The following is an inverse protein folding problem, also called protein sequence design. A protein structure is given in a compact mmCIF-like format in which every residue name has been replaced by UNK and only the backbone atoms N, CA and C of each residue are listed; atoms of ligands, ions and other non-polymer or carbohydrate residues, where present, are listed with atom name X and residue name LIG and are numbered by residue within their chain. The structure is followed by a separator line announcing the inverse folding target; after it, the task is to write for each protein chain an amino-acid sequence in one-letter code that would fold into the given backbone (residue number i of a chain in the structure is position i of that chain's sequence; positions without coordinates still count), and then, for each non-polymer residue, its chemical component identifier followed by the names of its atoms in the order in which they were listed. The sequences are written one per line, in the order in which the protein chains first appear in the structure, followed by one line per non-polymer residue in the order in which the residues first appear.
data_IF_438738213087
#
_entry.id   IF_438738213087
#
_cell.length_a   1.000
_cell.length_b   1.000
_cell.length_c   1.000
_cell.angle_alpha   90.00
_cell.angle_beta   90.00
_cell.angle_gamma   90.00
#
_symmetry.space_group_name_H-M   'P 1'
#
loop_
_entity.id
_entity.type
_entity.pdbx_description
1 polymer ?
#
# COMPACT_ATOMS: atom_id res chain seq x y z
N UNK A 1 -27.39 -8.70 -16.04
CA UNK A 1 -26.65 -9.01 -14.52
C UNK A 1 -26.60 -7.36 -13.39
N UNK A 2 -27.14 -7.68 -12.36
CA UNK A 2 -27.00 -6.72 -11.29
C UNK A 2 -25.26 -6.94 -10.88
N UNK A 3 -24.90 -5.56 -10.42
CA UNK A 3 -23.59 -5.57 -10.03
C UNK A 3 -23.55 -6.08 -8.59
N UNK A 4 -22.56 -7.08 -8.41
CA UNK A 4 -22.58 -7.94 -7.40
C UNK A 4 -21.56 -6.84 -5.80
N UNK A 5 -21.49 -5.77 -6.21
CA UNK A 5 -20.63 -4.95 -5.40
C UNK A 5 -21.69 -5.07 -4.24
N UNK A 6 -21.48 -4.66 -2.77
CA UNK A 6 -22.46 -4.61 -1.85
C UNK A 6 -21.56 -3.27 -1.02
N UNK A 7 -22.51 -2.06 -0.60
CA UNK A 7 -21.99 -0.85 0.03
C UNK A 7 -21.71 -1.54 1.72
N UNK A 8 -21.19 -0.56 2.80
CA UNK A 8 -20.72 -1.34 3.96
C UNK A 8 -21.95 -1.39 4.69
N UNK A 9 -22.98 -1.56 4.16
CA UNK A 9 -24.89 -1.41 4.95
C UNK A 9 -25.11 -2.73 4.23
N UNK A 10 -24.70 -3.21 3.28
CA UNK A 10 -24.90 -4.43 2.94
C UNK A 10 -25.79 -4.47 1.16
N UNK A 11 -25.99 -3.10 1.06
CA UNK A 11 -27.16 -2.50 -0.15
C UNK A 11 -26.24 -3.15 -1.23
N UNK A 12 -26.94 -3.72 -2.25
CA UNK A 12 -26.24 -4.13 -3.58
C UNK A 12 -26.35 -3.37 -4.70
N UNK A 13 -25.33 -2.40 -5.39
CA UNK A 13 -24.86 -1.62 -6.51
C UNK A 13 -26.35 -1.51 -6.98
N UNK A 14 -27.12 -0.81 -7.96
CA UNK A 14 -28.35 -0.76 -8.49
C UNK A 14 -27.82 -0.77 -10.07
N UNK A 15 -26.10 -0.34 -10.17
CA UNK A 15 -26.13 -0.33 -11.68
C UNK A 15 -26.01 -1.92 -11.97
N UNK A 16 -26.52 -2.14 -13.72
CA UNK A 16 -26.04 -3.16 -14.08
C UNK A 16 -24.00 -3.29 -14.54
N UNK A 17 -24.29 -4.76 -13.70
CA UNK A 17 -23.25 -5.38 -14.79
C UNK A 17 -22.85 -5.45 -16.23
N UNK A 18 -20.94 -4.81 -16.05
CA UNK A 18 -20.58 -5.23 -17.58
C UNK A 18 -20.84 -6.32 -18.12
N UNK A 19 -20.88 -6.55 -19.15
CA UNK A 19 -20.97 -8.04 -19.99
C UNK A 19 -19.92 -8.90 -20.35
N UNK A 20 -20.12 -9.93 -19.38
CA UNK A 20 -18.90 -10.93 -19.11
C UNK A 20 -18.26 -10.54 -17.72
N UNK A 21 -18.51 -9.68 -16.99
CA UNK A 21 -17.89 -9.13 -15.54
C UNK A 21 -19.47 -9.03 -14.69
N UNK A 22 -19.14 -9.20 -13.27
CA UNK A 22 -19.70 -8.81 -12.42
C UNK A 22 -19.75 -8.27 -11.73
N UNK A 23 -19.45 -6.99 -12.02
CA UNK A 23 -19.33 -5.28 -11.63
C UNK A 23 -19.25 -4.65 -12.51
N UNK A 24 -19.83 -3.36 -12.11
CA UNK A 24 -20.83 -2.43 -13.24
C UNK A 24 -19.25 -1.34 -13.31
N UNK A 25 -19.23 -0.28 -14.62
CA UNK A 25 -18.35 0.15 -15.13
C UNK A 25 -17.11 1.01 -13.92
N UNK A 26 -18.25 1.33 -12.49
CA UNK A 26 -17.43 2.11 -11.46
C UNK A 26 -16.99 1.16 -10.70
N UNK A 27 -17.33 0.03 -10.56
CA UNK A 27 -16.43 -0.71 -9.39
C UNK A 27 -15.98 -1.69 -10.70
N UNK A 28 -15.81 -1.95 -11.25
CA UNK A 28 -14.07 -2.83 -12.04
C UNK A 28 -13.13 -1.96 -12.40
N UNK A 29 -13.48 -0.11 -12.49
CA UNK A 29 -12.31 0.64 -12.24
C UNK A 29 -11.46 0.76 -10.54
N UNK A 30 -12.33 0.35 -9.74
CA UNK A 30 -11.56 -0.06 -8.22
C UNK A 30 -10.71 -1.04 -8.16
N UNK A 31 -11.47 -2.51 -8.67
CA UNK A 31 -11.02 -3.30 -8.68
C UNK A 31 -9.57 -3.68 -9.51
N UNK A 32 -10.05 -2.87 -10.94
CA UNK A 32 -8.56 -3.12 -11.46
C UNK A 32 -7.43 -1.89 -10.80
N UNK A 33 -7.54 -1.15 -9.91
CA UNK A 33 -6.58 -0.78 -9.23
C UNK A 33 -6.14 -1.21 -7.81
N UNK A 34 -6.98 -2.25 -7.56
CA UNK A 34 -6.64 -3.08 -6.60
C UNK A 34 -6.33 -4.85 -6.70
N UNK A 35 -5.88 -5.21 -8.60
CA UNK A 35 -5.64 -6.36 -8.76
C UNK A 35 -3.68 -6.77 -8.65
N UNK A 36 -3.21 -6.69 -7.51
CA UNK A 36 -2.22 -7.45 -7.96
C UNK A 36 -1.81 -8.75 -8.66
N UNK A 37 -2.40 -8.48 -10.07
CA UNK A 37 -1.43 -9.65 -10.69
C UNK A 37 0.05 -9.83 -10.96
N UNK A 38 0.41 -10.82 -9.95
CA UNK A 38 1.42 -10.88 -9.95
C UNK A 38 2.30 -11.48 -11.12
N UNK A 39 3.61 -10.71 -11.10
CA UNK A 39 5.16 -11.09 -11.44
C UNK A 39 5.08 -11.13 -12.80
N UNK A 40 5.82 -10.15 -13.57
CA UNK A 40 6.64 -9.78 -14.25
C UNK A 40 7.45 -8.50 -14.27
N UNK A 41 8.49 -8.43 -13.81
CA UNK A 41 9.72 -7.77 -13.77
C UNK A 41 9.43 -6.78 -15.09
N UNK A 42 9.75 -5.71 -14.62
CA UNK A 42 10.66 -4.61 -15.52
C UNK A 42 10.51 -3.15 -15.23
N UNK A 43 11.62 -2.94 -14.10
CA UNK A 43 12.38 -1.45 -14.49
C UNK A 43 11.57 -0.18 -14.52
N UNK A 44 11.98 0.58 -13.35
CA UNK A 44 11.73 2.21 -13.21
C UNK A 44 10.69 2.74 -12.67
N UNK A 45 10.21 3.27 -11.58
CA UNK A 45 9.35 3.98 -11.73
C UNK A 45 8.57 4.18 -10.05
N UNK A 46 9.90 5.06 -9.38
CA UNK A 46 9.53 5.45 -8.28
C UNK A 46 8.41 6.78 -8.48
N UNK A 47 7.25 6.18 -7.52
CA UNK A 47 5.83 6.53 -7.92
C UNK A 47 5.18 6.85 -6.22
N UNK A 48 5.89 7.84 -5.47
CA UNK A 48 5.18 8.57 -4.48
C UNK A 48 4.03 8.69 -4.23
N UNK A 49 3.09 7.76 -4.42
CA UNK A 49 1.35 8.32 -3.76
C UNK A 49 1.25 8.41 -2.38
N UNK A 50 1.18 10.17 -2.36
CA UNK A 50 0.98 10.82 -1.54
C UNK A 50 -0.61 10.32 -0.76
N UNK A 51 -0.81 9.89 0.84
CA UNK A 51 -1.00 9.93 1.42
C UNK A 51 -1.05 11.17 2.55
N UNK A 52 -1.47 12.15 3.05
CA UNK A 52 -1.59 13.31 3.98
C UNK A 52 -0.44 13.01 5.66
N UNK A 53 -0.19 11.63 5.38
CA UNK A 53 0.65 11.21 6.50
C UNK A 53 2.45 10.87 6.34
N UNK A 54 2.67 11.20 5.20
CA UNK A 54 4.40 10.45 4.50
C UNK A 54 5.36 10.92 5.53
N UNK A 55 5.01 12.37 6.24
CA UNK A 55 6.42 13.04 7.52
C UNK A 55 5.96 12.35 8.62
N UNK A 56 5.11 11.98 9.07
CA UNK A 56 5.68 11.39 10.19
C UNK A 56 5.70 9.71 10.37
N UNK A 57 5.79 9.52 9.27
CA UNK A 57 6.20 7.89 9.29
C UNK A 57 7.70 7.96 8.47
N UNK A 58 8.34 9.04 8.21
CA UNK A 58 9.40 9.09 7.40
C UNK A 58 11.04 10.03 8.80
N UNK A 59 9.87 10.67 9.44
CA UNK A 59 10.52 10.88 10.52
C UNK A 59 10.41 9.95 11.52
N UNK A 60 9.85 9.17 11.85
CA UNK A 60 9.50 7.45 12.75
C UNK A 60 10.62 6.60 12.23
N UNK A 61 10.47 6.75 10.71
CA UNK A 61 12.02 6.14 10.07
C UNK A 61 13.08 6.44 10.56
N UNK A 62 13.54 7.86 10.43
CA UNK A 62 14.79 8.42 10.63
C UNK A 62 14.87 7.57 12.32
N UNK A 63 13.88 8.32 13.14
CA UNK A 63 14.22 8.05 14.27
C UNK A 63 14.49 6.97 14.67
N UNK A 64 13.89 5.67 14.42
CA UNK A 64 14.36 4.50 14.45
C UNK A 64 15.52 3.67 14.38
N UNK A 65 16.12 4.50 12.68
CA UNK A 65 17.72 4.62 12.25
C UNK A 65 18.11 5.02 12.86
N UNK A 66 18.67 5.86 13.45
CA UNK A 66 18.98 6.87 14.42
C UNK A 66 19.09 5.99 15.78
N UNK A 67 18.51 5.98 16.40
CA UNK A 67 17.91 4.23 17.46
C UNK A 67 18.93 3.35 17.39
N UNK A 68 18.94 2.73 16.19
CA UNK A 68 19.95 1.43 15.88
C UNK A 68 21.07 1.38 15.72
N UNK A 69 21.54 2.65 14.63
CA UNK A 69 22.80 3.19 14.30
C UNK A 69 23.48 3.38 15.81
N UNK A 70 22.60 4.01 17.09
CA UNK A 70 23.61 4.67 18.16
C UNK A 70 23.89 2.99 19.07
N UNK A 71 22.98 2.35 18.66
CA UNK A 71 22.50 1.04 19.25
C UNK A 71 23.90 0.56 19.02
N UNK A 72 23.88 -0.27 17.92
CA UNK A 72 25.24 -0.50 16.89
C UNK A 72 26.83 -0.09 17.33
N UNK A 73 26.51 1.16 17.18
CA UNK A 73 27.59 1.99 17.60
C UNK A 73 28.44 1.73 19.05
N UNK A 74 26.93 1.86 19.73
CA UNK A 74 27.81 1.54 21.29
C UNK A 74 28.09 -0.06 21.81
N UNK A 75 27.30 -0.92 20.52
CA UNK A 75 27.76 -2.48 20.73
C UNK A 75 28.75 -2.37 19.96
N UNK A 76 29.52 -1.86 19.08
CA UNK A 76 30.85 -1.76 18.35
C UNK A 76 31.89 -1.52 19.52
N UNK A 77 31.58 0.02 19.80
CA UNK A 77 32.39 0.76 20.81
C UNK A 77 32.76 -0.02 22.58
N UNK A 78 31.57 -1.04 22.64
CA UNK A 78 31.85 -1.82 23.91
C UNK A 78 33.17 -2.81 23.55
N UNK A 79 32.95 -3.82 22.14
CA UNK A 79 33.67 -4.40 21.75
C UNK A 79 35.32 -3.43 21.42
N UNK A 80 35.10 -2.60 21.10
CA UNK A 80 36.93 -1.97 20.87
C UNK A 80 37.12 -1.33 22.43
N UNK A 81 36.68 -1.76 23.18
CA UNK A 81 37.19 -1.61 24.26
C UNK A 81 37.80 0.33 24.80
N UNK A 82 36.92 0.73 24.45
CA UNK A 82 37.17 2.52 24.39
C UNK A 82 36.57 3.07 25.81
#
# INVERSE_FOLDING_TARGET
MRCVHLNRVGDQCRDQALEGRQMCAFHSRILEDADPEEGMETASGRRQAGSRFPMIYRLAALVLLLIFLLDAFGSIRSWLGW
#
